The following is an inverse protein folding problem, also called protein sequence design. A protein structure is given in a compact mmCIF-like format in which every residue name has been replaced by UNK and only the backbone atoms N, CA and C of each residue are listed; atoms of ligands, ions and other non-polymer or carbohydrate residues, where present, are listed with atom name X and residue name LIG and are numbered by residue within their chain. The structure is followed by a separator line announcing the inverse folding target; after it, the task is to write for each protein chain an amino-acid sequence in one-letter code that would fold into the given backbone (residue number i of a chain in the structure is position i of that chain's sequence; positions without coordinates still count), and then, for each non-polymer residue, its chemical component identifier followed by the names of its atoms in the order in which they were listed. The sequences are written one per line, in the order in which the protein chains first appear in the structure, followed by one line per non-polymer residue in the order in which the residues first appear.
data_IF_977857531564
#
_entry.id   IF_977857531564
#
_cell.length_a   1.000
_cell.length_b   1.000
_cell.length_c   1.000
_cell.angle_alpha   90.00
_cell.angle_beta   90.00
_cell.angle_gamma   90.00
#
_symmetry.space_group_name_H-M   'P 1'
#
loop_
_entity.id
_entity.type
_entity.pdbx_description
1 polymer ?
#
# COMPACT_ATOMS: atom_id res chain seq x y z
N UNK A 1 -0.85 5.97 -13.67
CA UNK A 1 0.01 6.62 -12.50
C UNK A 1 -1.00 6.31 -11.20
N UNK A 2 -0.27 5.75 -10.03
CA UNK A 2 -1.28 6.20 -8.53
C UNK A 2 -1.98 7.23 -8.37
N UNK A 3 -2.78 6.99 -7.96
CA UNK A 3 -3.33 8.54 -7.55
C UNK A 3 -3.24 8.90 -6.35
N UNK A 4 -3.11 8.09 -5.68
CA UNK A 4 -2.45 8.14 -3.57
C UNK A 4 -1.22 7.72 -3.29
N UNK A 5 -0.63 7.04 -4.07
CA UNK A 5 0.77 6.08 -3.57
C UNK A 5 1.97 7.25 -4.57
N UNK A 6 2.74 7.62 -3.98
CA UNK A 6 3.69 8.56 -4.96
C UNK A 6 4.82 7.28 -5.17
N UNK A 7 5.85 6.65 -4.15
CA UNK A 7 6.39 5.66 -4.21
C UNK A 7 6.41 4.64 -5.48
N UNK A 8 4.98 4.49 -5.57
CA UNK A 8 4.51 2.98 -6.21
C UNK A 8 4.72 3.87 -7.85
N UNK A 9 5.57 2.92 -9.09
CA UNK A 9 5.17 3.13 -9.76
C UNK A 9 4.46 2.57 -10.49
N UNK A 10 4.35 0.77 -10.26
CA UNK A 10 3.22 0.45 -11.11
C UNK A 10 2.71 -0.57 -9.66
N UNK A 11 1.27 -1.20 -10.08
CA UNK A 11 1.18 -2.83 -9.49
C UNK A 11 0.20 -3.16 -10.48
N UNK A 12 0.51 -4.75 -11.18
CA UNK A 12 0.09 -5.64 -11.76
C UNK A 12 -0.40 -6.41 -11.69
N UNK A 13 -2.02 -6.88 -12.60
CA UNK A 13 -2.07 -8.41 -11.60
C UNK A 13 -1.43 -9.51 -12.58
N UNK A 14 -1.24 -10.91 -11.58
CA UNK A 14 0.16 -11.95 -12.38
C UNK A 14 -1.28 -12.73 -13.60
N UNK A 15 -2.49 -13.01 -13.12
CA UNK A 15 -3.20 -14.18 -13.38
C UNK A 15 -4.76 -13.73 -13.94
N UNK A 16 -4.56 -13.09 -14.58
CA UNK A 16 -5.37 -12.57 -15.58
C UNK A 16 -6.06 -10.97 -15.40
N UNK A 17 -7.20 -10.30 -16.32
CA UNK A 17 -8.02 -9.32 -16.11
C UNK A 17 -9.24 -9.46 -15.19
N UNK A 18 -9.10 -8.95 -14.19
CA UNK A 18 -10.39 -9.09 -13.45
C UNK A 18 -10.67 -8.20 -12.74
N UNK A 19 -12.00 -7.69 -12.46
CA UNK A 19 -13.21 -6.73 -12.28
C UNK A 19 -13.28 -7.15 -10.18
N UNK A 20 -11.78 -7.83 -10.01
CA UNK A 20 -12.19 -7.46 -8.46
C UNK A 20 -10.80 -7.78 -8.39
N UNK A 21 -10.21 -7.69 -6.61
CA UNK A 21 -9.01 -7.32 -6.23
C UNK A 21 -8.02 -8.77 -6.41
N UNK A 22 -7.11 -8.71 -7.23
CA UNK A 22 -6.40 -10.05 -7.09
C UNK A 22 -5.43 -10.43 -6.41
N UNK A 23 -5.22 -11.85 -5.77
CA UNK A 23 -5.04 -12.41 -5.18
C UNK A 23 -3.67 -12.51 -5.34
N UNK A 24 -2.93 -12.17 -6.57
CA UNK A 24 -1.30 -12.06 -6.64
C UNK A 24 -1.04 -10.91 -7.58
N UNK A 25 -0.65 -9.73 -7.14
CA UNK A 25 0.13 -9.07 -8.07
C UNK A 25 1.79 -8.59 -8.05
N UNK A 26 2.13 -8.03 -9.17
CA UNK A 26 3.51 -7.20 -8.67
C UNK A 26 3.67 -6.25 -8.76
N UNK A 27 4.29 -5.71 -8.22
CA UNK A 27 4.73 -4.54 -7.22
C UNK A 27 5.97 -3.66 -8.42
N UNK A 28 5.95 -2.20 -8.33
CA UNK A 28 7.45 -1.72 -8.52
C UNK A 28 7.37 -0.59 -7.81
N UNK A 29 8.08 -0.14 -6.75
CA UNK A 29 8.53 0.74 -6.14
C UNK A 29 9.74 1.42 -6.93
N UNK A 30 9.33 3.01 -7.55
CA UNK A 30 10.36 3.55 -7.63
C UNK A 30 10.49 4.95 -6.64
N UNK A 31 11.75 5.35 -6.00
CA UNK A 31 12.01 5.90 -5.52
C UNK A 31 13.71 6.84 -5.24
N UNK A 32 14.09 8.10 -4.98
CA UNK A 32 15.41 8.54 -4.89
C UNK A 32 16.57 7.52 -5.55
N UNK A 33 16.35 7.34 -6.83
CA UNK A 33 17.23 6.59 -7.52
C UNK A 33 17.16 5.05 -7.20
N UNK A 34 16.28 4.62 -6.20
CA UNK A 34 16.04 2.95 -6.45
C UNK A 34 14.76 2.77 -6.48
N UNK A 35 14.96 1.25 -7.51
CA UNK A 35 13.51 0.61 -7.80
C UNK A 35 13.87 -0.59 -7.37
N UNK A 36 12.45 -1.31 -6.54
CA UNK A 36 12.60 -2.31 -6.22
C UNK A 36 10.74 -3.23 -7.10
N UNK A 37 11.46 -4.47 -7.47
CA UNK A 37 10.34 -4.96 -7.71
C UNK A 37 9.49 -6.79 -6.87
N UNK A 38 8.45 -6.48 -6.47
CA UNK A 38 7.83 -7.68 -5.72
C UNK A 38 6.81 -8.02 -6.04
N UNK A 39 6.44 -9.61 -6.01
CA UNK A 39 4.95 -10.18 -6.06
C UNK A 39 4.79 -10.54 -4.70
N UNK A 40 3.28 -9.90 -4.29
CA UNK A 40 3.07 -10.22 -3.08
C UNK A 40 1.35 -11.01 -3.91
N UNK A 41 0.95 -11.36 -2.73
CA UNK A 41 0.20 -12.53 -2.41
C UNK A 41 -0.80 -12.38 -0.92
N UNK A 42 -2.17 -11.80 -1.24
CA UNK A 42 -3.00 -11.76 -0.28
C UNK A 42 -3.19 -13.22 0.61
N UNK A 43 -3.26 -13.52 2.09
CA UNK A 43 -3.03 -14.30 2.45
C UNK A 43 -4.31 -14.26 3.69
N UNK A 44 -5.17 -13.49 3.80
CA UNK A 44 -6.64 -12.79 4.57
C UNK A 44 -7.00 -11.99 3.77
N UNK A 45 -8.80 -12.11 3.76
CA UNK A 45 -9.43 -11.21 2.73
C UNK A 45 -10.94 -11.45 3.88
N UNK A 46 -11.11 -10.29 4.48
CA UNK A 46 -12.39 -10.32 5.26
C UNK A 46 -12.93 -8.85 4.10
N UNK A 47 -14.17 -9.29 3.85
CA UNK A 47 -14.86 -8.11 3.28
C UNK A 47 -14.39 -6.79 3.98
N UNK A 48 -14.69 -5.63 3.26
CA UNK A 48 -15.24 -4.53 4.26
C UNK A 48 -14.52 -4.32 5.30
N UNK A 49 -13.85 -5.16 5.78
CA UNK A 49 -12.87 -4.77 7.16
C UNK A 49 -11.16 -5.32 7.12
N UNK A 50 -10.48 -6.34 6.33
CA UNK A 50 -9.82 -6.27 6.50
C UNK A 50 -8.71 -7.43 5.32
N UNK A 51 -7.83 -6.85 4.87
CA UNK A 51 -6.66 -7.47 4.08
C UNK A 51 -5.41 -7.32 4.47
N UNK A 52 -4.57 -8.97 4.37
CA UNK A 52 -3.54 -8.87 4.55
C UNK A 52 -2.53 -9.94 3.27
N UNK A 53 -1.33 -9.19 3.61
CA UNK A 53 -0.69 -9.57 2.23
C UNK A 53 1.03 -10.39 2.74
N UNK A 54 1.63 -11.02 1.85
CA UNK A 54 2.67 -10.99 2.08
C UNK A 54 3.63 -11.18 0.54
N UNK A 55 5.02 -10.95 0.17
CA UNK A 55 5.30 -11.10 -0.65
C UNK A 55 6.09 -12.74 -0.90
N UNK A 56 6.09 -13.14 -2.18
CA UNK A 56 6.20 -14.31 -2.55
C UNK A 56 7.55 -14.49 -3.55
N UNK A 57 8.29 -13.19 -3.32
CA UNK A 57 9.34 -13.14 -4.31
C UNK A 57 9.69 -11.62 -4.27
N UNK A 58 11.48 -11.27 -4.56
CA UNK A 58 11.26 -10.03 -4.89
C UNK A 58 11.83 -9.35 -3.11
N UNK A 59 11.25 -7.89 -3.10
CA UNK A 59 11.47 -7.48 -1.63
C UNK A 59 10.67 -7.97 -0.77
N UNK A 60 11.33 -8.49 0.04
CA UNK A 60 10.64 -9.23 1.68
C UNK A 60 9.53 -7.86 1.76
N UNK A 61 8.59 -8.30 1.65
CA UNK A 61 7.41 -7.17 2.57
C UNK A 61 6.19 -7.94 3.07
N UNK A 62 5.47 -7.89 4.16
CA UNK A 62 4.35 -8.28 4.43
C UNK A 62 3.76 -6.68 5.55
N UNK A 63 2.20 -6.93 4.87
CA UNK A 63 1.02 -6.04 5.89
C UNK A 63 -0.07 -6.22 5.71
N UNK A 64 -0.73 -5.85 6.13
CA UNK A 64 -2.21 -5.78 6.62
C UNK A 64 -2.87 -4.07 6.86
N UNK A 65 -4.23 -3.84 6.38
CA UNK A 65 -5.09 -3.11 6.17
C UNK A 65 -6.18 -3.78 6.82
N UNK A 66 -6.40 -2.52 8.21
CA UNK A 66 -7.71 -3.15 9.00
C UNK A 66 -8.72 -1.45 8.42
N UNK A 67 -9.72 -1.78 8.24
CA UNK A 67 -11.24 -0.89 8.11
C UNK A 67 -12.13 -0.92 8.86
N UNK A 68 -12.03 -0.06 10.16
CA UNK A 68 -13.35 -0.30 11.69
C UNK A 68 -13.94 0.87 11.14
N UNK A 69 -15.15 0.82 10.71
CA UNK A 69 -16.03 1.28 11.26
C UNK A 69 -16.39 2.17 12.54
N UNK A 70 -16.77 3.17 12.56
CA UNK A 70 -16.59 3.91 14.01
C UNK A 70 -18.26 4.92 14.19
N UNK A 71 -18.47 4.81 12.79
CA UNK A 71 -20.04 5.45 12.82
C UNK A 71 -20.20 5.36 11.23
N UNK A 72 -21.64 5.41 10.50
CA UNK A 72 -22.08 5.58 9.36
C UNK A 72 -21.13 6.69 8.97
N UNK A 73 -20.63 7.68 8.96
CA UNK A 73 -19.78 8.31 8.57
C UNK A 73 -17.69 8.49 8.49
N UNK A 74 -18.00 7.40 9.20
CA UNK A 74 -16.66 7.28 9.53
C UNK A 74 -16.07 5.94 9.83
N UNK A 75 -14.59 5.83 8.95
CA UNK A 75 -14.01 4.87 9.03
C UNK A 75 -12.35 4.44 9.20
N UNK A 76 -11.93 4.63 10.62
CA UNK A 76 -10.77 4.26 10.28
C UNK A 76 -10.13 3.20 9.69
N UNK A 77 -8.64 3.79 9.09
CA UNK A 77 -8.29 2.97 8.25
C UNK A 77 -6.45 2.90 9.25
N UNK A 78 -6.31 1.36 9.21
CA UNK A 78 -4.93 1.21 10.26
C UNK A 78 -4.09 0.76 8.87
N UNK A 79 -2.81 1.16 8.56
CA UNK A 79 -1.90 0.65 7.51
C UNK A 79 -1.03 0.08 8.60
N UNK A 80 -0.26 -1.23 8.53
CA UNK A 80 0.71 -1.83 9.05
C UNK A 80 1.80 -2.53 7.98
N UNK A 81 2.62 -2.29 8.04
CA UNK A 81 3.58 -3.22 7.07
C UNK A 81 5.13 -3.19 7.83
N UNK A 82 5.52 -4.37 7.38
CA UNK A 82 6.79 -4.85 7.91
C UNK A 82 7.55 -5.28 6.61
N UNK A 83 8.97 -4.56 6.29
CA UNK A 83 9.90 -5.03 4.94
C UNK A 83 11.19 -5.23 5.42
N UNK A 84 11.93 -5.70 4.50
CA UNK A 84 13.30 -6.47 5.00
C UNK A 84 13.93 -5.21 4.21
N UNK A 85 15.35 -4.31 4.23
CA UNK A 85 16.15 -3.51 3.26
C UNK A 85 17.03 -4.34 3.24
N UNK A 86 17.33 -4.83 1.56
CA UNK A 86 18.40 -4.88 1.02
C UNK A 86 19.57 -4.36 1.45
N UNK A 87 20.73 -5.26 2.05
CA UNK A 87 22.12 -4.71 2.30
C UNK A 87 22.64 -4.05 2.16
N UNK A 88 22.64 -3.97 0.59
CA UNK A 88 23.14 -3.05 -0.30
C UNK A 88 22.83 -1.18 -0.01
N UNK A 89 21.39 -1.08 0.38
CA UNK A 89 20.95 0.34 0.86
C UNK A 89 21.39 0.64 2.38
N UNK A 90 20.95 -0.24 3.33
CA UNK A 90 21.81 -0.26 4.55
C UNK A 90 23.24 0.44 4.95
N UNK A 91 23.80 0.31 3.48
CA UNK A 91 25.07 1.18 3.45
C UNK A 91 25.63 2.63 2.80
N UNK A 92 23.96 2.91 2.48
CA UNK A 92 24.17 4.34 2.09
C UNK A 92 23.52 4.71 2.98
N UNK A 93 22.42 4.30 3.94
CA UNK A 93 21.66 5.46 5.00
C UNK A 93 21.14 4.69 5.89
N UNK A 94 21.24 5.61 7.48
CA UNK A 94 20.96 5.53 8.50
C UNK A 94 19.46 4.44 8.51
N UNK A 95 19.69 3.11 8.87
CA UNK A 95 17.73 2.52 9.23
C UNK A 95 16.97 3.26 9.85
N UNK A 96 17.44 4.21 10.82
CA UNK A 96 16.54 5.23 11.61
C UNK A 96 15.87 6.41 10.64
N UNK A 97 16.96 6.73 9.85
CA UNK A 97 16.61 7.56 8.65
C UNK A 97 15.62 6.76 7.73
N UNK A 98 15.99 6.07 7.66
CA UNK A 98 15.04 5.29 6.52
C UNK A 98 13.54 4.95 6.69
N UNK A 99 13.37 4.69 7.99
CA UNK A 99 12.34 4.33 8.83
C UNK A 99 11.47 5.15 8.89
N UNK A 100 11.93 6.16 9.51
CA UNK A 100 11.00 7.82 9.52
C UNK A 100 10.77 8.19 8.32
N UNK A 101 11.38 7.88 6.93
CA UNK A 101 11.20 7.83 5.99
C UNK A 101 9.99 7.51 5.12
N UNK A 102 10.32 6.09 5.43
CA UNK A 102 9.11 5.19 5.17
C UNK A 102 7.97 5.20 5.56
N UNK A 103 7.94 5.64 7.13
CA UNK A 103 6.53 6.06 8.14
C UNK A 103 5.64 7.37 7.28
N UNK A 104 6.62 8.68 7.05
CA UNK A 104 5.72 9.45 6.63
C UNK A 104 5.21 9.17 5.35
N UNK A 105 6.11 8.43 4.27
CA UNK A 105 5.67 8.15 2.82
C UNK A 105 3.98 7.29 3.29
N UNK A 106 4.31 6.72 4.01
CA UNK A 106 3.18 5.75 4.20
C UNK A 106 2.19 6.43 4.65
N UNK A 107 2.20 7.19 5.83
CA UNK A 107 1.11 8.21 6.24
C UNK A 107 0.74 8.95 5.45
N UNK A 108 1.13 9.55 4.38
CA UNK A 108 1.26 10.90 3.46
C UNK A 108 0.26 9.90 2.74
N UNK A 109 0.57 8.64 2.01
CA UNK A 109 0.03 7.94 1.09
C UNK A 109 -1.66 7.93 1.51
N UNK A 110 -1.91 7.19 3.08
CA UNK A 110 -3.03 7.06 3.40
C UNK A 110 -4.20 8.66 3.51
N UNK A 111 -3.20 9.36 3.85
CA UNK A 111 -4.00 10.73 3.80
C UNK A 111 -4.50 11.10 2.79
N UNK A 112 -3.71 10.90 1.35
CA UNK A 112 -4.11 11.27 -0.22
C UNK A 112 -5.39 10.00 -0.33
N UNK A 113 -5.27 8.77 -0.04
CA UNK A 113 -5.92 8.11 -0.18
C UNK A 113 -7.72 8.39 0.76
N UNK A 114 -7.34 8.94 1.97
CA UNK A 114 -8.74 9.44 2.17
C UNK A 114 -8.86 10.74 1.75
N UNK A 115 -8.19 11.61 1.65
CA UNK A 115 -8.98 12.82 0.80
C UNK A 115 -9.63 11.99 -0.97
N UNK A 116 -9.11 10.96 -1.55
CA UNK A 116 -9.41 10.78 -2.66
C UNK A 116 -10.91 10.03 -2.56
N UNK A 117 -10.78 8.99 -1.35
CA UNK A 117 -12.07 8.53 -1.13
C UNK A 117 -13.10 9.32 -0.53
N UNK A 118 -13.36 10.32 0.46
CA UNK A 118 -13.90 11.35 0.32
C UNK A 118 -14.34 12.23 -0.40
N UNK A 119 -13.45 12.85 -1.55
CA UNK A 119 -14.04 13.40 -2.68
C UNK A 119 -14.91 12.82 -3.65
N UNK A 120 -15.00 11.59 -3.76
CA UNK A 120 -15.60 10.75 -4.72
C UNK A 120 -16.97 10.79 -4.02
N UNK A 121 -16.88 10.26 -2.20
CA UNK A 121 -18.29 9.94 -1.93
C UNK A 121 -18.92 11.57 -1.87
N UNK A 122 -18.42 12.43 -1.67
CA UNK A 122 -19.20 14.16 -2.05
C UNK A 122 -19.80 13.64 -3.02
N UNK A 123 -19.14 13.35 -4.28
CA UNK A 123 -19.70 13.60 -5.41
C UNK A 123 -20.78 12.75 -5.83
N UNK A 124 -21.39 11.94 -5.09
CA UNK A 124 -22.69 10.65 -5.06
C UNK A 124 -23.44 11.66 -4.59
N UNK A 125 -23.56 12.56 -3.96
CA UNK A 125 -24.56 13.29 -3.16
C UNK A 125 -25.03 14.73 -3.69
N UNK A 126 -24.33 14.83 -4.46
CA UNK A 126 -24.76 16.13 -5.50
C UNK A 126 -25.34 15.75 -6.59
N UNK A 127 -25.36 15.03 -7.03
CA UNK A 127 -25.96 14.31 -8.35
C UNK A 127 -27.68 13.64 -8.20
#
# INVERSE_FOLDING_TARGET
MSLWMSWIESVKTVDEETNTLPDLTEWTLAANGFKFKWKAQITERVEKSKLKWKSIGGLPTEGSVVFESKTDQITTVNLAITYELPKMIARFMEENILGKMVTNELQTNIDRFKDLVEKNYTKNFSN
#
